data_IF_160204408998
#
_entry.id   IF_160204408998
#
_cell.length_a   1.000
_cell.length_b   1.000
_cell.length_c   1.000
_cell.angle_alpha   90.00
_cell.angle_beta   90.00
_cell.angle_gamma   90.00
#
_symmetry.space_group_name_H-M   'P 1'
#
loop_
_entity.id
_entity.type
_entity.pdbx_description
1 polymer ?
#
# COMPACT_ATOMS: atom_id res chain seq x y z
N UNK A 1 6.38 -9.75 -3.23
CA UNK A 1 6.49 -10.29 -2.05
C UNK A 1 6.61 -8.40 -1.83
N UNK A 2 6.37 -7.93 -0.39
CA UNK A 2 6.94 -6.88 -0.06
C UNK A 2 7.66 -6.58 1.31
N UNK A 3 8.36 -6.22 1.64
CA UNK A 3 9.56 -6.36 2.62
C UNK A 3 10.67 -5.27 2.56
N UNK A 4 9.66 -4.83 4.38
CA UNK A 4 10.83 -3.69 4.69
C UNK A 4 12.00 -3.83 5.34
N UNK A 5 12.29 -4.78 5.27
CA UNK A 5 13.86 -5.36 5.75
C UNK A 5 14.82 -5.52 4.90
N UNK A 6 14.38 -6.18 3.84
CA UNK A 6 15.03 -6.69 2.55
C UNK A 6 15.80 -7.81 2.54
N UNK A 7 15.98 -8.54 3.19
CA UNK A 7 16.74 -10.01 3.69
C UNK A 7 15.80 -10.94 3.23
N UNK A 8 14.74 -10.70 2.91
CA UNK A 8 13.01 -11.73 2.84
C UNK A 8 13.20 -11.69 1.63
N UNK A 9 13.04 -10.75 1.16
CA UNK A 9 13.47 -10.41 -0.85
C UNK A 9 14.30 -11.22 -1.28
N UNK A 10 15.03 -10.67 -0.79
CA UNK A 10 17.14 -11.42 -0.85
C UNK A 10 16.68 -12.62 -0.99
N UNK A 11 16.32 -13.50 0.16
CA UNK A 11 16.55 -15.08 -0.11
C UNK A 11 15.52 -15.55 -0.54
N UNK A 12 14.32 -15.25 -1.05
CA UNK A 12 13.35 -15.40 -1.67
C UNK A 12 13.59 -15.42 -3.08
N UNK A 13 14.87 -14.77 -3.52
CA UNK A 13 15.51 -14.63 -5.14
C UNK A 13 16.34 -15.68 -5.46
N UNK A 14 16.52 -16.52 -4.34
CA UNK A 14 17.45 -17.82 -4.39
C UNK A 14 16.26 -19.36 -4.77
N UNK A 15 15.16 -19.01 -4.72
CA UNK A 15 14.43 -19.98 -4.83
C UNK A 15 13.43 -19.97 -6.00
N UNK A 16 13.83 -18.97 -7.24
CA UNK A 16 13.08 -18.84 -8.47
C UNK A 16 13.49 -19.38 -9.27
N UNK A 17 13.40 -20.43 -9.30
CA UNK A 17 13.63 -21.36 -11.22
C UNK A 17 14.05 -20.42 -12.10
N UNK A 18 15.58 -21.00 -12.62
CA UNK A 18 15.99 -19.99 -14.03
C UNK A 18 15.21 -20.43 -15.06
N UNK A 19 14.54 -20.86 -15.26
CA UNK A 19 13.20 -20.50 -16.03
C UNK A 19 12.19 -19.39 -16.00
N UNK A 20 12.26 -19.12 -14.80
CA UNK A 20 11.31 -17.94 -14.31
C UNK A 20 11.93 -16.17 -14.05
N UNK A 21 13.23 -16.51 -14.00
CA UNK A 21 14.02 -15.18 -13.96
C UNK A 21 13.47 -14.14 -15.25
N UNK A 22 13.25 -14.69 -15.98
CA UNK A 22 12.93 -13.42 -16.95
C UNK A 22 11.21 -12.83 -16.71
N UNK A 23 10.68 -13.78 -15.85
CA UNK A 23 9.20 -12.97 -15.10
C UNK A 23 9.48 -12.33 -13.87
N UNK A 24 10.63 -11.96 -13.29
CA UNK A 24 11.04 -11.02 -12.05
C UNK A 24 10.89 -9.78 -12.62
N UNK A 25 10.06 -9.10 -11.32
CA UNK A 25 10.47 -7.69 -11.16
C UNK A 25 10.71 -7.49 -10.08
N UNK A 26 11.89 -6.94 -10.08
CA UNK A 26 12.78 -6.73 -8.70
C UNK A 26 12.78 -5.25 -8.62
N UNK A 27 12.05 -4.54 -7.57
CA UNK A 27 11.67 -2.94 -7.19
C UNK A 27 12.69 -2.63 -6.06
N UNK A 28 13.64 -2.18 -6.24
CA UNK A 28 14.77 -1.79 -5.13
C UNK A 28 15.18 -0.37 -5.15
N UNK A 29 14.86 0.49 -4.49
CA UNK A 29 14.44 1.91 -4.22
C UNK A 29 16.22 2.30 -3.60
N UNK A 30 17.05 1.38 -3.33
CA UNK A 30 18.26 1.39 -2.78
C UNK A 30 19.51 1.55 -4.19
N UNK A 31 18.82 0.75 -5.34
CA UNK A 31 19.56 1.21 -6.55
C UNK A 31 19.43 2.46 -7.02
N UNK A 32 20.36 3.38 -6.66
CA UNK A 32 20.15 4.72 -7.42
C UNK A 32 21.03 5.20 -9.04
N UNK A 33 21.44 4.08 -9.24
CA UNK A 33 21.82 3.96 -10.62
C UNK A 33 20.89 3.56 -11.84
N UNK A 34 20.13 2.89 -10.95
CA UNK A 34 18.92 3.06 -12.24
C UNK A 34 17.49 2.35 -11.45
N UNK A 35 17.07 3.73 -10.94
CA UNK A 35 15.42 3.79 -10.12
C UNK A 35 14.73 3.39 -11.00
N UNK A 36 13.85 2.87 -11.09
CA UNK A 36 12.65 2.02 -11.83
C UNK A 36 11.28 3.15 -11.34
N UNK A 37 10.86 3.71 -12.23
CA UNK A 37 9.67 4.41 -12.74
C UNK A 37 8.37 3.91 -11.18
N UNK A 38 8.18 4.44 -10.51
CA UNK A 38 6.58 4.53 -9.70
C UNK A 38 5.86 5.62 -9.22
N UNK A 39 4.92 5.68 -10.34
CA UNK A 39 4.00 7.34 -10.12
C UNK A 39 2.60 6.76 -9.77
N UNK A 40 2.35 7.14 -8.41
CA UNK A 40 0.94 7.05 -7.85
C UNK A 40 0.13 7.17 -8.17
N UNK A 41 0.04 8.36 -9.26
CA UNK A 41 -0.90 9.22 -9.95
C UNK A 41 -0.79 8.49 -11.28
N UNK A 42 -0.22 7.74 -11.60
CA UNK A 42 -0.44 7.09 -13.31
C UNK A 42 -1.97 6.49 -13.31
N UNK A 43 -3.07 6.96 -13.97
CA UNK A 43 -4.29 6.69 -14.48
C UNK A 43 -3.96 5.93 -15.93
N UNK A 44 -4.26 4.35 -15.09
CA UNK A 44 -4.30 3.19 -16.24
C UNK A 44 -5.96 3.26 -17.26
N UNK A 45 -6.79 3.62 -15.93
CA UNK A 45 -8.63 3.24 -16.39
C UNK A 45 -9.29 4.86 -16.13
N UNK A 46 -9.57 5.92 -16.64
CA UNK A 46 -10.21 7.09 -16.82
C UNK A 46 -11.31 6.81 -15.20
N UNK A 47 -11.90 5.92 -15.46
CA UNK A 47 -13.13 4.81 -14.07
C UNK A 47 -12.92 5.37 -12.99
N UNK A 48 -10.98 5.22 -12.75
CA UNK A 48 -10.39 4.61 -11.45
C UNK A 48 -9.93 6.21 -10.94
N UNK A 49 -10.31 7.58 -11.17
CA UNK A 49 -9.57 8.65 -10.98
C UNK A 49 -9.79 8.91 -9.94
N UNK A 50 -11.52 8.94 -9.27
CA UNK A 50 -11.35 8.90 -7.84
C UNK A 50 -10.59 7.95 -6.57
N UNK A 51 -10.72 6.96 -7.03
CA UNK A 51 -10.58 6.11 -6.18
C UNK A 51 -8.96 6.26 -5.82
N UNK A 52 -8.15 6.30 -7.53
CA UNK A 52 -6.64 6.81 -6.85
C UNK A 52 -6.73 8.33 -6.06
N UNK A 53 -7.23 9.27 -6.51
CA UNK A 53 -7.07 10.21 -5.32
C UNK A 53 -7.46 9.80 -3.50
N UNK A 54 -8.43 9.13 -3.63
CA UNK A 54 -8.44 8.67 -2.34
C UNK A 54 -8.08 7.96 -1.87
N UNK A 55 -7.29 7.28 -2.41
CA UNK A 55 -6.12 5.97 -1.77
C UNK A 55 -4.99 6.70 -1.48
N UNK A 56 -4.31 7.39 -2.75
CA UNK A 56 -3.40 8.74 -2.59
C UNK A 56 -3.70 9.71 -1.06
N UNK A 57 -4.58 10.21 -0.81
CA UNK A 57 -4.71 10.48 0.20
C UNK A 57 -4.90 9.81 1.47
N UNK A 58 -5.25 8.63 1.32
CA UNK A 58 -5.37 7.98 2.45
C UNK A 58 -4.04 7.69 3.38
N UNK A 59 -2.77 7.24 1.94
CA UNK A 59 -1.37 6.74 2.16
C UNK A 59 -0.97 8.27 3.04
N UNK A 60 -1.04 9.67 2.47
CA UNK A 60 -0.78 10.49 3.06
C UNK A 60 -1.33 10.78 4.30
N UNK A 61 -2.65 10.96 4.72
CA UNK A 61 -3.50 10.66 5.69
C UNK A 61 -2.44 9.94 6.72
N UNK A 62 -2.15 8.50 6.68
CA UNK A 62 -1.43 7.70 7.72
C UNK A 62 -0.55 8.10 8.51
N UNK A 63 0.81 8.55 7.10
CA UNK A 63 1.68 9.05 7.15
C UNK A 63 1.91 10.51 8.04
N UNK A 64 0.96 11.38 8.24
CA UNK A 64 1.11 12.63 8.75
C UNK A 64 0.28 12.39 9.89
N UNK A 65 -0.59 11.74 10.02
CA UNK A 65 -1.26 11.42 11.56
C UNK A 65 -2.01 12.58 12.17
N UNK A 66 -1.68 12.80 12.86
CA UNK A 66 -2.63 13.70 13.61
C UNK A 66 -2.19 15.66 13.01
N UNK A 67 -1.07 15.23 12.83
CA UNK A 67 -1.06 16.73 11.73
C UNK A 67 -1.91 17.49 10.29
N UNK A 68 -2.54 15.72 9.81
CA UNK A 68 -3.41 16.09 9.13
C UNK A 68 -5.15 16.83 9.32
N UNK A 69 -4.93 18.02 8.70
CA UNK A 69 -6.64 18.74 8.53
C UNK A 69 -7.57 18.75 8.01
N UNK A 70 -8.53 19.08 8.03
CA UNK A 70 -9.91 18.79 6.79
C UNK A 70 -9.35 20.03 5.83
N UNK A 71 -8.61 21.42 6.15
CA UNK A 71 -8.72 21.91 5.01
C UNK A 71 -7.62 21.56 4.23
N UNK A 72 -6.22 20.90 5.09
CA UNK A 72 -5.41 20.45 4.08
C UNK A 72 -5.88 19.07 2.84
N UNK A 73 -6.87 18.33 3.36
CA UNK A 73 -7.22 16.99 2.70
C UNK A 73 -8.19 17.60 1.70
N UNK A 74 -8.53 18.58 2.11
CA UNK A 74 -10.02 19.44 1.10
C UNK A 74 -9.16 19.85 -0.30
N UNK A 75 -8.14 20.71 -0.11
CA UNK A 75 -7.13 21.02 -0.76
C UNK A 75 -6.16 20.41 -2.07
N UNK A 76 -5.80 18.98 -0.89
CA UNK A 76 -5.12 18.03 -1.77
C UNK A 76 -5.78 17.14 -2.38
N UNK A 77 -6.96 16.73 -2.13
CA UNK A 77 -8.20 16.58 -3.03
C UNK A 77 -8.55 16.71 -4.78
N UNK A 78 -8.51 18.24 -4.65
CA UNK A 78 -9.06 18.86 -5.72
C UNK A 78 -7.27 19.08 -6.44
N UNK A 79 -6.50 19.12 -5.84
CA UNK A 79 -4.84 19.29 -6.18
C UNK A 79 -4.69 17.57 -7.12
N UNK A 80 -4.78 16.40 -6.35
CA UNK A 80 -4.79 15.64 -7.34
C UNK A 80 -5.95 15.09 -8.01
N UNK A 81 -7.18 15.97 -8.42
CA UNK A 81 -8.10 15.35 -9.53
C UNK A 81 -8.11 16.17 -10.16
N UNK A 82 -7.16 17.19 -10.06
CA UNK A 82 -7.31 18.02 -11.52
C UNK A 82 -5.70 17.64 -11.87
N UNK A 83 -4.57 17.26 -11.21
CA UNK A 83 -3.69 16.32 -11.73
C UNK A 83 -3.72 14.82 -12.42
N UNK A 84 -4.96 14.28 -11.74
CA UNK A 84 -5.15 13.16 -12.70
C UNK A 84 -5.95 12.70 -14.19
N UNK A 85 -6.25 14.57 -14.43
CA UNK A 85 -6.90 14.69 -15.59
C UNK A 85 -5.29 15.25 -17.09
N UNK A 86 -4.79 15.57 -16.90
CA UNK A 86 -3.13 15.99 -16.94
C UNK A 86 -2.61 14.69 -16.93
N UNK A 87 -2.14 14.57 -18.43
CA UNK A 87 -1.16 13.46 -19.02
C UNK A 87 0.20 13.52 -18.17
N UNK A 88 0.90 12.53 -17.99
CA UNK A 88 2.07 12.74 -17.28
C UNK A 88 3.03 13.20 -16.27
N UNK A 89 1.59 13.74 -15.30
CA UNK A 89 1.43 14.17 -13.80
C UNK A 89 2.14 13.06 -13.02
N UNK A 90 2.96 13.75 -11.86
CA UNK A 90 3.39 13.11 -11.50
C UNK A 90 3.36 13.51 -9.75
N UNK A 91 3.82 13.18 -8.42
CA UNK A 91 3.63 13.44 -7.11
C UNK A 91 4.55 15.08 -7.23
N UNK A 92 5.35 15.19 -7.62
CA UNK A 92 5.92 16.56 -7.72
C UNK A 92 5.55 17.64 -8.17
N UNK A 93 4.07 17.72 -9.31
CA UNK A 93 3.25 18.34 -9.81
C UNK A 93 2.41 18.89 -8.65
N UNK A 94 2.53 18.17 -7.34
CA UNK A 94 1.36 18.60 -6.20
C UNK A 94 2.06 20.11 -5.93
N UNK A 95 3.24 20.32 -5.42
CA UNK A 95 3.75 21.74 -5.29
C UNK A 95 3.33 22.65 -6.77
N UNK A 96 3.95 22.44 -7.60
CA UNK A 96 3.24 23.03 -8.85
C UNK A 96 2.27 23.45 -8.97
N UNK A 97 1.04 22.83 -8.89
CA UNK A 97 -0.14 23.18 -8.96
C UNK A 97 -0.69 24.02 -7.73
N UNK A 98 -0.22 24.14 -6.45
CA UNK A 98 -0.51 25.05 -5.88
C UNK A 98 0.62 26.33 -5.84
N UNK A 99 1.89 26.68 -6.59
CA UNK A 99 2.69 27.51 -6.64
C UNK A 99 2.66 27.85 -7.75
N UNK A 100 2.65 27.49 -9.16
CA UNK A 100 2.65 27.74 -10.29
C UNK A 100 1.25 28.33 -11.32
N UNK A 101 1.13 29.71 -11.24
CA UNK A 101 -0.07 29.86 -11.58
C UNK A 101 0.04 29.92 -13.03
N UNK A 102 0.53 29.37 -13.99
CA UNK A 102 0.84 28.85 -15.55
C UNK A 102 0.70 27.39 -15.75
N UNK A 103 1.16 26.79 -14.87
CA UNK A 103 0.82 25.61 -14.38
C UNK A 103 -0.30 25.00 -14.19
N UNK A 104 -0.90 25.56 -13.11
CA UNK A 104 -2.15 25.20 -12.76
C UNK A 104 -2.85 25.90 -14.00
N UNK A 105 -3.22 26.81 -14.30
CA UNK A 105 -3.77 27.15 -15.56
C UNK A 105 -4.12 26.33 -16.59
N UNK A 106 -2.56 25.71 -17.15
CA UNK A 106 -2.56 24.65 -18.20
C UNK A 106 -3.16 23.48 -17.74
N UNK A 107 -3.15 22.96 -16.18
CA UNK A 107 -3.19 21.81 -16.46
C UNK A 107 -4.70 22.02 -15.72
N UNK A 108 -5.49 23.01 -15.61
CA UNK A 108 -7.18 22.73 -15.28
C UNK A 108 -7.84 22.90 -16.82
N UNK A 109 -7.09 23.26 -17.75
CA UNK A 109 -7.77 23.41 -19.45
C UNK A 109 -7.72 22.12 -19.93
N UNK A 110 -7.20 20.32 -19.04
CA UNK A 110 -7.45 19.25 -18.98
C UNK A 110 -8.68 18.65 -18.02
N UNK A 111 -9.01 19.63 -17.34
CA UNK A 111 -10.51 19.08 -16.37
C UNK A 111 -11.66 19.30 -17.27
N UNK A 112 -12.94 18.25 -17.12
CA UNK A 112 -13.93 18.21 -17.27
C UNK A 112 -14.55 18.34 -16.06
N UNK A 113 -14.27 17.80 -15.03
CA UNK A 113 -15.30 17.65 -13.64
C UNK A 113 -15.27 19.46 -13.39
N UNK A 114 -16.76 19.66 -13.28
CA UNK A 114 -17.19 20.84 -13.21
C UNK A 114 -16.74 21.50 -11.43
N UNK A 115 -16.86 20.47 -10.49
CA UNK A 115 -16.71 20.21 -9.02
C UNK A 115 -15.28 20.93 -8.66
N UNK A 116 -14.22 20.56 -9.70
CA UNK A 116 -12.89 20.82 -9.86
C UNK A 116 -12.50 22.18 -10.31
N UNK A 117 -13.07 22.47 -11.53
CA UNK A 117 -13.10 23.35 -12.01
C UNK A 117 -14.00 24.54 -10.99
N UNK A 118 -14.72 24.74 -10.61
CA UNK A 118 -15.19 25.25 -9.20
C UNK A 118 -14.20 25.64 -7.85
N UNK A 119 -13.77 24.48 -8.07
CA UNK A 119 -12.50 24.84 -6.90
C UNK A 119 -11.68 25.98 -6.82
N UNK A 120 -11.25 25.26 -8.34
CA UNK A 120 -9.96 26.34 -8.88
C UNK A 120 -10.17 27.73 -9.21
N UNK A 121 -11.13 28.01 -10.00
CA UNK A 121 -11.66 28.80 -10.72
C UNK A 121 -12.75 29.80 -10.15
N UNK A 122 -13.13 29.80 -9.26
CA UNK A 122 -13.98 30.40 -8.49
C UNK A 122 -13.63 30.32 -6.58
N UNK A 123 -13.30 29.47 -5.90
CA UNK A 123 -13.26 29.31 -4.40
C UNK A 123 -11.91 29.68 -4.50
N UNK A 124 -10.74 28.58 -4.68
CA UNK A 124 -9.44 29.23 -4.61
C UNK A 124 -8.70 30.42 -4.98
N UNK A 125 -9.44 30.68 -6.19
CA UNK A 125 -9.40 32.20 -7.21
C UNK A 125 -9.72 33.57 -6.05
N UNK A 126 -10.78 33.33 -5.35
CA UNK A 126 -11.18 34.66 -4.53
C UNK A 126 -10.95 34.57 -3.33
N UNK A 127 -9.86 33.49 -2.96
CA UNK A 127 -8.85 34.11 -1.86
C UNK A 127 -7.56 35.08 -1.92
N UNK A 128 -7.34 35.68 -1.04
CA UNK A 128 -6.57 36.77 -0.98
C UNK A 128 -5.23 36.13 -1.07
N UNK A 129 -3.84 36.69 -1.47
CA UNK A 129 -3.01 35.94 -1.52
C UNK A 129 -2.29 35.68 -0.12
N UNK A 130 -2.32 36.44 1.08
CA UNK A 130 -2.62 35.72 2.16
C UNK A 130 -3.00 34.37 2.76
N UNK A 131 -4.22 34.30 2.55
CA UNK A 131 -5.10 33.06 2.48
C UNK A 131 -4.49 32.13 2.16
N UNK A 132 -4.34 32.25 0.60
CA UNK A 132 -3.75 31.42 -0.50
C UNK A 132 -2.44 30.58 0.27
N UNK A 133 -1.76 31.26 0.74
CA UNK A 133 0.24 30.92 1.40
C UNK A 133 -0.07 30.04 2.45
N UNK A 134 -1.20 30.99 3.34
CA UNK A 134 -1.43 30.10 4.70
C UNK A 134 -2.14 28.60 4.60
N UNK A 135 -3.31 28.33 3.59
CA UNK A 135 -4.06 27.63 2.94
C UNK A 135 -3.22 26.11 2.63
N UNK A 136 -2.12 26.96 1.97
CA UNK A 136 -1.53 25.96 1.18
C UNK A 136 -0.34 25.16 1.47
N UNK A 137 0.56 26.10 2.90
CA UNK A 137 1.69 25.64 3.26
C UNK A 137 1.70 24.18 4.31
N UNK A 138 0.50 24.01 4.78
CA UNK A 138 0.31 22.66 5.18
C UNK A 138 0.51 21.22 4.07
N UNK A 139 0.17 21.68 2.73
CA UNK A 139 0.03 20.80 1.98
C UNK A 139 1.83 20.33 1.61
N UNK A 140 2.51 21.98 1.33
CA UNK A 140 3.42 22.36 1.09
C UNK A 140 4.74 21.39 1.87
N UNK A 141 4.16 21.73 3.22
CA UNK A 141 5.68 21.00 4.17
C UNK A 141 5.27 19.73 4.07
N UNK A 142 4.48 18.92 3.85
CA UNK A 142 4.06 17.53 3.91
C UNK A 142 4.72 16.75 2.67
N UNK A 143 4.21 17.57 1.75
CA UNK A 143 4.44 16.73 -0.02
C UNK A 143 6.27 17.03 0.19
N UNK A 144 6.77 18.38 0.35
CA UNK A 144 8.04 18.45 0.83
C UNK A 144 9.08 17.83 0.89
N UNK A 145 8.67 17.46 2.20
CA UNK A 145 9.15 16.19 3.00
C UNK A 145 9.73 14.96 2.55
N UNK A 146 8.89 14.20 1.81
CA UNK A 146 9.16 13.15 1.37
C UNK A 146 9.56 13.36 -0.17
N UNK A 147 9.08 14.54 -1.05
CA UNK A 147 9.65 15.27 -2.22
C UNK A 147 11.58 15.46 -2.19
N UNK A 148 11.43 16.02 -1.17
CA UNK A 148 13.64 16.20 -0.82
C UNK A 148 14.07 15.36 -0.68
N UNK A 149 13.30 13.95 -0.53
CA UNK A 149 14.78 12.69 -0.60
C UNK A 149 14.86 12.51 -1.92
N UNK A 150 16.34 12.53 -2.66
CA UNK A 150 16.71 12.29 -3.69
C UNK A 150 16.31 10.89 -4.37
N UNK A 151 16.16 9.76 -3.51
CA UNK A 151 15.81 8.37 -4.04
C UNK A 151 14.61 8.72 -3.94
N UNK A 152 13.11 8.92 -3.45
CA UNK A 152 12.05 8.81 -3.50
C UNK A 152 11.75 9.74 -4.52
N UNK A 153 12.19 11.07 -5.19
CA UNK A 153 11.79 11.92 -6.16
C UNK A 153 12.09 11.10 -6.97
N UNK A 154 13.42 10.52 -7.96
CA UNK A 154 13.71 9.94 -8.66
C UNK A 154 12.95 8.96 -9.03
N UNK A 155 11.90 8.02 -7.77
CA UNK A 155 11.13 6.89 -8.20
C UNK A 155 9.88 7.33 -8.36
N UNK A 156 9.14 8.20 -7.67
CA UNK A 156 7.67 8.88 -7.55
C UNK A 156 7.71 10.24 -9.09
N UNK A 157 8.87 10.68 -9.16
CA UNK A 157 8.86 11.87 -10.09
C UNK A 157 8.86 11.48 -11.36
N UNK A 158 9.10 9.87 -11.59
CA UNK A 158 9.12 9.56 -13.41
C UNK A 158 7.56 9.78 -13.47
N UNK A 159 7.28 10.11 -14.71
CA UNK A 159 5.64 10.42 -15.49
C UNK A 159 4.76 8.82 -15.76
N UNK A 160 5.40 7.74 -15.63
CA UNK A 160 5.07 6.49 -16.09
C UNK A 160 6.17 5.55 -15.24
N UNK A 161 4.94 4.80 -14.88
CA UNK A 161 5.68 3.60 -13.67
C UNK A 161 6.61 2.21 -15.26
N UNK A 162 7.54 1.97 -14.52
CA UNK A 162 8.37 0.95 -15.29
C UNK A 162 8.01 -0.25 -15.50
N UNK A 163 6.76 -0.44 -14.43
CA UNK A 163 6.12 -1.51 -14.61
C UNK A 163 4.95 -1.79 -14.25
N UNK A 164 3.95 -2.83 -14.87
CA UNK A 164 2.53 -2.48 -14.88
C UNK A 164 2.03 -3.63 -13.85
N UNK A 165 1.18 -3.35 -12.48
CA UNK A 165 0.99 -3.89 -12.02
C UNK A 165 -0.15 -5.41 -12.22
N UNK A 166 -0.97 -4.41 -12.77
CA UNK A 166 -2.10 -5.30 -13.58
C UNK A 166 -1.41 -6.20 -14.05
N UNK A 167 -0.56 -5.99 -14.95
CA UNK A 167 -0.08 -6.95 -16.28
C UNK A 167 0.95 -8.34 -15.47
N UNK A 168 1.17 -7.08 -14.28
CA UNK A 168 2.06 -8.37 -13.92
C UNK A 168 1.12 -9.33 -12.86
N UNK A 169 -0.25 -9.08 -12.41
CA UNK A 169 -1.15 -10.28 -12.17
C UNK A 169 -1.77 -11.01 -12.98
N UNK A 170 -1.71 -10.20 -13.96
CA UNK A 170 -2.47 -11.14 -15.35
C UNK A 170 -1.82 -12.18 -16.18
N UNK A 171 -0.36 -11.69 -16.51
CA UNK A 171 0.68 -12.25 -17.09
C UNK A 171 0.84 -14.00 -15.95
N UNK A 172 1.08 -13.74 -14.25
CA UNK A 172 1.59 -13.99 -13.64
C UNK A 172 3.03 -14.26 -13.40
N UNK A 173 3.49 -12.97 -13.63
CA UNK A 173 4.82 -12.35 -12.99
C UNK A 173 5.15 -12.00 -11.90
N UNK A 174 6.84 -12.33 -11.17
CA UNK A 174 7.09 -12.41 -10.03
C UNK A 174 7.47 -10.96 -9.66
N UNK A 175 6.96 -10.17 -8.80
CA UNK A 175 6.42 -8.82 -8.00
C UNK A 175 7.63 -9.05 -7.06
N UNK A 176 9.30 -8.75 -6.82
CA UNK A 176 9.49 -9.00 -5.61
C UNK A 176 9.62 -7.38 -5.29
N UNK A 177 9.17 -6.73 -4.01
CA UNK A 177 9.54 -5.45 -3.40
C UNK A 177 10.82 -5.44 -2.08
N UNK A 178 11.59 -4.56 -2.12
CA UNK A 178 12.60 -4.73 -1.44
C UNK A 178 13.05 -3.25 -1.25
N UNK A 179 12.18 -3.14 0.09
CA UNK A 179 12.26 -1.42 0.80
C UNK A 179 13.20 -1.42 1.69
N UNK A 180 14.04 -2.37 2.22
CA UNK A 180 15.32 -2.28 2.87
C UNK A 180 15.72 -0.97 3.57
N UNK A 181 14.69 -0.91 4.57
CA UNK A 181 14.33 0.74 5.59
C UNK A 181 15.68 0.81 6.07
N UNK A 182 16.54 0.00 6.31
CA UNK A 182 17.92 0.50 6.68
C UNK A 182 19.37 1.12 5.47
N UNK A 183 18.71 1.29 3.67
CA UNK A 183 18.96 1.95 3.38
C UNK A 183 18.54 2.98 2.95
N UNK A 184 17.55 3.34 2.40
CA UNK A 184 16.13 3.93 2.69
C UNK A 184 15.84 4.58 3.70
N UNK A 185 15.72 4.80 4.70
CA UNK A 185 15.21 4.90 6.11
C UNK A 185 13.66 4.78 6.18
N UNK A 186 13.37 4.87 7.35
CA UNK A 186 12.11 4.22 7.59
C UNK A 186 10.75 4.86 6.92
N UNK A 187 10.69 6.21 7.01
CA UNK A 187 9.75 6.85 6.32
C UNK A 187 9.67 6.68 4.74
N UNK A 188 10.96 6.57 4.06
CA UNK A 188 10.89 6.26 2.59
C UNK A 188 10.62 4.67 2.40
N UNK A 189 10.47 4.14 3.24
CA UNK A 189 10.44 2.61 3.03
C UNK A 189 8.71 2.28 3.11
N UNK A 190 8.05 2.99 4.24
CA UNK A 190 6.78 3.15 4.91
C UNK A 190 5.72 3.69 3.70
N UNK A 191 6.65 4.78 3.03
CA UNK A 191 5.72 5.38 2.43
C UNK A 191 5.47 4.42 0.86
N UNK A 192 6.51 4.44 -0.25
CA UNK A 192 7.01 3.56 -1.59
C UNK A 192 5.80 2.15 -0.84
N UNK A 193 6.05 2.08 -0.02
CA UNK A 193 5.69 0.47 0.70
C UNK A 193 3.68 0.60 0.88
N UNK A 194 2.87 1.79 1.21
CA UNK A 194 1.84 2.05 1.19
C UNK A 194 1.79 2.91 -0.15
N UNK A 195 2.16 2.76 -0.57
CA UNK A 195 1.93 2.99 -2.31
C UNK A 195 1.86 1.79 -2.98
N UNK A 196 2.72 1.14 -2.86
CA UNK A 196 2.79 -0.28 -3.66
C UNK A 196 1.56 -1.30 -3.11
N UNK A 197 1.20 -1.20 -2.26
CA UNK A 197 0.32 -2.20 -1.49
C UNK A 197 -1.00 -1.49 -2.05
N UNK A 198 -1.19 0.04 -2.49
CA UNK A 198 -2.58 0.76 -2.55
C UNK A 198 -2.74 0.40 -4.27
N UNK A 199 -1.22 0.30 -4.89
CA UNK A 199 -1.12 0.07 -6.28
C UNK A 199 -1.95 -1.24 -6.93
N UNK A 200 -0.91 -2.50 -6.08
CA UNK A 200 -1.77 -3.40 -5.83
C UNK A 200 -3.22 -3.65 -5.60
N UNK A 201 -3.84 -3.25 -4.87
CA UNK A 201 -4.88 -3.25 -4.45
C UNK A 201 -6.10 -2.35 -5.54
N UNK A 202 -5.83 -1.67 -6.00
CA UNK A 202 -6.29 -0.71 -7.44
C UNK A 202 -6.22 -1.31 -8.89
N UNK A 203 -4.86 -2.18 -8.68
CA UNK A 203 -4.93 -3.39 -9.87
C UNK A 203 -5.93 -5.06 -9.86
N UNK A 204 -5.89 -5.08 -8.52
CA UNK A 204 -6.75 -5.95 -8.25
C UNK A 204 -7.76 -6.02 -8.81
N UNK A 205 -8.62 -4.78 -7.94
CA UNK A 205 -10.06 -4.36 -8.18
C UNK A 205 -10.32 -3.69 -9.37
N UNK A 206 -9.44 -3.30 -10.53
CA UNK A 206 -9.46 -2.95 -12.18
C UNK A 206 -10.02 -4.57 -12.77
N UNK A 207 -9.65 -5.67 -12.05
CA UNK A 207 -9.93 -7.09 -12.77
C UNK A 207 -11.32 -7.33 -12.77
N UNK A 208 -12.06 -6.49 -11.96
CA UNK A 208 -13.78 -6.90 -12.27
C UNK A 208 -14.24 -6.17 -13.73
N UNK A 209 -13.03 -6.12 -14.72
CA UNK A 209 -13.42 -6.26 -16.00
C UNK A 209 -13.54 -7.67 -16.83
N UNK A 210 -12.68 -8.37 -16.00
CA UNK A 210 -12.71 -9.57 -16.43
C UNK A 210 -14.27 -10.32 -16.11
N UNK A 211 -14.94 -10.45 -16.66
CA UNK A 211 -16.51 -11.28 -16.29
C UNK A 211 -16.64 -12.32 -14.92
N UNK A 212 -15.88 -13.71 -16.05
CA UNK A 212 -15.50 -14.83 -14.69
C UNK A 212 -14.73 -14.38 -13.83
N UNK A 213 -14.99 -15.03 -12.76
CA UNK A 213 -13.87 -14.60 -11.20
C UNK A 213 -12.44 -16.04 -11.96
N UNK A 214 -13.63 -16.90 -12.30
CA UNK A 214 -12.58 -18.21 -12.40
C UNK A 214 -11.34 -17.66 -13.30
N UNK A 215 -11.71 -17.34 -14.25
CA UNK A 215 -10.62 -16.40 -15.32
C UNK A 215 -9.49 -15.61 -15.08
N UNK A 216 -9.84 -15.18 -13.58
CA UNK A 216 -8.71 -13.92 -13.14
C UNK A 216 -7.61 -14.92 -12.35
N UNK A 217 -6.58 -14.81 -13.12
CA UNK A 217 -5.67 -15.80 -12.24
C UNK A 217 -4.97 -15.62 -10.36
N UNK A 218 -5.15 -16.43 -10.04
CA UNK A 218 -4.86 -16.22 -9.19
C UNK A 218 -3.11 -15.47 -8.39
N UNK A 219 -3.55 -14.50 -7.79
CA UNK A 219 -2.36 -13.27 -7.36
C UNK A 219 -1.93 -13.43 -6.20
N UNK A 220 -0.70 -14.30 -5.56
CA UNK A 220 -0.33 -14.61 -3.72
C UNK A 220 0.34 -13.31 -3.74
N UNK A 221 -0.29 -12.36 -2.43
CA UNK A 221 0.75 -11.25 -2.01
C UNK A 221 0.93 -11.39 -0.67
N UNK A 222 2.05 -11.30 -0.15
CA UNK A 222 3.02 -11.67 0.71
C UNK A 222 3.62 -10.20 1.26
N UNK A 223 2.95 -9.72 2.48
CA UNK A 223 3.88 -8.44 2.82
C UNK A 223 4.24 -8.90 4.38
N UNK A 224 5.38 -8.67 5.05
CA UNK A 224 6.29 -8.40 5.77
C UNK A 224 5.94 -7.03 6.77
N UNK A 225 5.90 -7.31 7.71
CA UNK A 225 5.79 -6.13 8.47
C UNK A 225 4.45 -4.99 8.64
N UNK A 226 3.33 -5.87 8.10
CA UNK A 226 1.99 -5.52 7.48
C UNK A 226 1.77 -4.02 7.87
N UNK A 227 1.96 -3.76 9.33
CA UNK A 227 1.34 -2.73 9.82
C UNK A 227 1.66 -1.56 9.39
N UNK A 228 3.21 -1.40 8.97
CA UNK A 228 3.48 -0.41 8.07
C UNK A 228 3.57 0.18 6.77
N UNK A 229 2.29 -0.90 6.37
CA UNK A 229 1.43 -0.42 4.45
C UNK A 229 0.30 -0.03 5.16
N UNK A 230 -0.57 -1.00 6.23
CA UNK A 230 -1.63 -0.85 5.79
C UNK A 230 -2.43 0.23 5.77
N UNK A 231 -3.72 1.11 5.00
CA UNK A 231 -4.29 2.09 5.38
C UNK A 231 -5.90 1.98 5.67
N UNK A 232 -6.14 2.61 6.30
CA UNK A 232 -8.19 2.15 6.76
C UNK A 232 -8.76 2.03 5.36
N UNK A 233 -8.18 2.50 3.93
CA UNK A 233 -9.12 1.96 3.13
C UNK A 233 -8.99 0.72 2.63
N UNK A 234 -7.16 -0.08 3.02
CA UNK A 234 -7.16 -1.61 3.17
C UNK A 234 -7.95 -2.23 3.95
N UNK A 235 -8.75 -2.23 4.85
CA UNK A 235 -9.42 -3.13 5.46
C UNK A 235 -10.76 -3.43 4.40
N UNK A 236 -10.87 -2.72 3.25
CA UNK A 236 -12.06 -3.13 2.34
C UNK A 236 -11.92 -4.36 1.41
N UNK A 237 -10.18 -4.12 0.77
CA UNK A 237 -9.81 -4.91 0.40
C UNK A 237 -9.60 -6.57 1.01
N UNK A 238 -9.66 -6.35 2.43
CA UNK A 238 -9.41 -7.77 3.13
C UNK A 238 -10.88 -8.50 2.42
N UNK A 239 -11.94 -7.85 3.24
CA UNK A 239 -13.22 -8.57 2.50
C UNK A 239 -13.67 -8.93 1.40
N UNK A 240 -13.09 -8.31 0.35
CA UNK A 240 -13.52 -8.48 -1.33
C UNK A 240 -12.06 -8.99 -2.03
N UNK A 241 -10.86 -9.22 -1.45
CA UNK A 241 -9.77 -9.53 -2.26
C UNK A 241 -9.67 -11.04 -2.95
N UNK A 242 -10.70 -12.05 -2.69
CA UNK A 242 -11.22 -13.06 -3.16
C UNK A 242 -11.73 -12.50 -4.19
N UNK A 243 -13.09 -11.95 -4.26
CA UNK A 243 -13.47 -11.56 -5.72
C UNK A 243 -12.18 -11.23 -7.18
N UNK A 244 -11.53 -10.82 -6.84
CA UNK A 244 -10.66 -10.02 -7.68
C UNK A 244 -9.06 -11.33 -7.69
N UNK A 245 -9.58 -12.33 -7.07
CA UNK A 245 -8.43 -13.70 -7.11
C UNK A 245 -7.02 -12.86 -6.65
N UNK A 246 -7.00 -12.01 -5.87
CA UNK A 246 -6.19 -11.37 -4.61
C UNK A 246 -6.07 -12.31 -3.18
N UNK A 247 -4.76 -13.26 -3.22
CA UNK A 247 -4.33 -13.96 -2.24
C UNK A 247 -3.60 -13.04 -0.99
N UNK A 248 -3.90 -12.84 -0.11
CA UNK A 248 -3.27 -11.68 0.80
C UNK A 248 -2.59 -12.81 1.89
N UNK A 249 -1.42 -13.11 2.52
CA UNK A 249 -0.42 -13.49 3.46
C UNK A 249 0.02 -12.18 3.96
N UNK A 250 -0.30 -12.10 5.44
CA UNK A 250 0.42 -10.65 6.07
C UNK A 250 0.99 -11.24 7.13
N UNK A 251 1.95 -10.62 7.47
CA UNK A 251 3.06 -10.76 8.72
C UNK A 251 2.86 -9.63 9.37
N UNK A 252 2.58 -9.60 10.69
CA UNK A 252 3.02 -8.26 11.67
C UNK A 252 3.71 -9.23 13.54
N UNK A 253 4.35 -8.21 13.75
CA UNK A 253 5.03 -8.33 15.11
C UNK A 253 4.42 -7.99 16.28
N UNK A 254 3.44 -7.16 15.94
CA UNK A 254 2.55 -6.11 16.89
C UNK A 254 1.11 -6.12 16.55
N UNK A 255 0.37 -6.27 17.29
CA UNK A 255 -1.22 -5.86 17.48
C UNK A 255 -1.89 -4.63 17.08
N UNK A 256 -1.08 -4.40 18.67
CA UNK A 256 -1.20 -3.08 18.84
C UNK A 256 -0.79 -1.56 17.92
N UNK A 257 0.24 -2.05 17.35
CA UNK A 257 0.62 -1.50 16.26
C UNK A 257 -0.42 -0.87 14.46
N UNK A 258 -1.43 -1.75 14.57
CA UNK A 258 -2.72 -1.71 13.63
C UNK A 258 -3.36 -0.51 14.21
N UNK A 259 -4.04 0.09 13.46
CA UNK A 259 -5.38 0.77 13.31
C UNK A 259 -6.50 -0.20 13.98
N UNK A 260 -7.25 0.41 14.68
CA UNK A 260 -8.94 -0.70 15.04
C UNK A 260 -9.34 -1.20 13.95
N UNK A 261 -9.90 -0.07 12.65
CA UNK A 261 -10.44 -0.49 11.45
C UNK A 261 -9.51 -1.70 10.80
N UNK A 262 -8.09 -1.47 10.51
CA UNK A 262 -7.41 -2.63 9.78
C UNK A 262 -7.35 -4.09 10.47
N UNK A 263 -7.40 -3.86 12.10
CA UNK A 263 -7.27 -4.90 12.83
C UNK A 263 -8.38 -6.04 13.11
N UNK A 264 -9.57 -4.76 13.12
CA UNK A 264 -11.14 -6.00 13.21
C UNK A 264 -11.15 -5.94 11.65
N UNK A 265 -10.94 -5.82 10.43
CA UNK A 265 -11.17 -6.39 9.10
C UNK A 265 -10.31 -7.56 8.90
N UNK A 266 -8.40 -7.35 9.62
CA UNK A 266 -8.09 -9.11 9.85
C UNK A 266 -8.56 -10.17 10.66
N UNK A 267 -9.11 -9.61 11.34
CA UNK A 267 -9.58 -10.68 12.26
C UNK A 267 -11.16 -11.40 12.16
N UNK A 268 -12.05 -10.28 11.19
CA UNK A 268 -12.95 -10.91 10.39
C UNK A 268 -13.13 -11.65 9.45
N UNK A 269 -11.51 -11.64 8.31
CA UNK A 269 -11.48 -11.36 7.33
C UNK A 269 -10.72 -12.79 6.55
N UNK A 270 -9.55 -13.06 7.54
CA UNK A 270 -8.86 -14.25 8.09
C UNK A 270 -9.17 -15.73 8.11
N UNK A 271 -9.18 -16.51 6.96
CA UNK A 271 -9.71 -17.67 6.71
C UNK A 271 -8.42 -18.73 7.93
N UNK A 272 -7.12 -18.22 7.80
CA UNK A 272 -6.02 -19.18 8.47
C UNK A 272 -4.93 -17.94 8.92
N UNK A 273 -4.74 -18.03 10.52
CA UNK A 273 -4.40 -17.32 11.63
C UNK A 273 -3.26 -18.02 12.00
N UNK A 274 -1.57 -17.90 12.19
CA UNK A 274 -0.63 -18.24 13.25
C UNK A 274 -0.08 -17.68 13.82
N UNK A 275 -0.19 -17.61 14.98
CA UNK A 275 0.71 -17.36 15.87
C UNK A 275 1.95 -17.96 16.25
N UNK A 276 3.11 -17.15 16.13
CA UNK A 276 4.00 -17.57 17.07
C UNK A 276 4.29 -16.87 18.64
N UNK A 277 5.33 -17.04 19.79
CA UNK A 277 5.39 -16.62 20.74
C UNK A 277 5.29 -14.98 20.64
N UNK A 278 4.27 -14.02 21.39
CA UNK A 278 3.79 -13.00 21.49
C UNK A 278 3.80 -12.05 22.96
N UNK A 279 3.64 -10.71 22.56
CA UNK A 279 3.88 -9.89 23.75
C UNK A 279 2.74 -10.54 24.89
N UNK A 280 3.16 -10.04 26.21
CA UNK A 280 1.53 -10.27 27.19
C UNK A 280 0.53 -9.41 26.87
N UNK A 281 0.25 -8.09 26.42
CA UNK A 281 -0.39 -7.09 25.62
C UNK A 281 -1.64 -7.56 24.75
N UNK A 282 -0.41 -8.30 23.81
CA UNK A 282 -1.32 -9.18 22.52
C UNK A 282 -1.68 -10.37 23.29
N UNK A 283 -1.28 -11.31 24.32
CA UNK A 283 -1.94 -12.44 24.30
C UNK A 283 -3.40 -12.83 24.53
N UNK A 284 -4.12 -11.64 25.21
CA UNK A 284 -5.52 -11.77 25.58
C UNK A 284 -6.60 -11.45 24.25
N UNK A 285 -5.44 -10.86 23.53
CA UNK A 285 -6.50 -10.19 22.16
C UNK A 285 -6.67 -11.94 21.07
N UNK A 286 -5.60 -12.10 21.17
CA UNK A 286 -5.00 -13.24 20.08
C UNK A 286 -5.19 -14.48 20.36
N UNK A 287 -5.69 -14.67 21.71
CA UNK A 287 -6.12 -16.16 22.26
C UNK A 287 -7.67 -16.17 22.04
N UNK A 288 -8.68 -15.07 22.05
CA UNK A 288 -9.53 -15.42 21.60
C UNK A 288 -10.10 -16.03 20.06
N UNK A 289 -9.17 -15.91 19.13
CA UNK A 289 -9.16 -16.53 18.09
C UNK A 289 -8.74 -17.85 17.84
N UNK A 290 -7.71 -18.44 19.20
CA UNK A 290 -7.82 -19.90 19.21
C UNK A 290 -8.77 -20.78 19.97
N UNK A 291 -9.53 -19.99 20.74
CA UNK A 291 -10.08 -20.73 21.95
C UNK A 291 -11.46 -22.06 21.27
N UNK A 292 -11.05 -22.65 22.15
CA UNK A 292 -11.38 -23.23 23.40
C UNK A 292 -10.22 -23.50 23.58
N UNK A 293 -8.93 -24.00 22.52
CA UNK A 293 -7.71 -25.11 22.68
C UNK A 293 -6.54 -24.10 23.35
N UNK A 294 -6.64 -22.92 23.42
CA UNK A 294 -5.38 -22.69 23.79
C UNK A 294 -5.69 -21.11 24.60
N UNK A 295 -5.08 -20.64 25.79
CA UNK A 295 -5.32 -19.54 26.56
C UNK A 295 -4.40 -18.26 26.70
N UNK A 296 -4.19 -17.42 26.82
CA UNK A 296 -3.11 -16.27 27.06
C UNK A 296 -1.80 -16.96 27.41
N UNK A 297 -1.71 -17.68 27.81
CA UNK A 297 -0.51 -18.17 28.97
C UNK A 297 0.33 -19.05 27.96
N UNK A 298 -0.73 -19.89 26.94
CA UNK A 298 0.36 -20.87 25.94
C UNK A 298 0.83 -19.65 25.30
N UNK A 299 0.62 -18.95 24.56
CA UNK A 299 0.91 -18.00 23.65
C UNK A 299 2.58 -17.32 24.00
N UNK A 300 1.99 -16.77 25.43
CA UNK A 300 3.40 -16.59 25.95
C UNK A 300 4.36 -17.61 25.86
N UNK A 301 4.40 -18.34 26.30
CA UNK A 301 4.96 -19.29 26.65
C UNK A 301 5.68 -20.36 25.66
N UNK A 302 5.23 -20.08 24.37
CA UNK A 302 5.80 -20.75 23.19
C UNK A 302 7.36 -21.19 23.36
N UNK A 303 7.56 -22.04 22.75
CA UNK A 303 9.00 -22.01 22.33
C UNK A 303 9.55 -22.08 20.84
N UNK A 304 10.43 -21.29 20.78
CA UNK A 304 11.11 -20.90 19.42
C UNK A 304 10.63 -22.02 18.23
N UNK A 305 9.80 -21.46 17.01
CA UNK A 305 9.86 -22.63 15.84
C UNK A 305 8.25 -23.27 16.25
N UNK A 306 7.74 -22.98 17.42
CA UNK A 306 6.22 -23.63 17.43
C UNK A 306 5.73 -22.19 17.70
N UNK A 307 4.31 -22.83 16.81
CA UNK A 307 3.02 -22.10 16.67
C UNK A 307 2.12 -22.37 16.56
N UNK A 308 1.15 -21.95 17.06
CA UNK A 308 -0.78 -22.05 16.65
C UNK A 308 -0.96 -21.81 15.83
N UNK A 309 -1.77 -22.42 15.18
CA UNK A 309 -2.72 -22.06 14.07
C UNK A 309 -3.73 -22.15 14.06
N UNK A 310 -4.64 -21.87 13.65
CA UNK A 310 -6.17 -22.14 12.87
C UNK A 310 -6.26 -21.63 11.89
N UNK A 311 -7.11 -22.45 11.45
CA UNK A 311 -7.42 -22.76 9.67
C UNK A 311 -8.77 -23.17 9.14
N UNK A 312 -9.59 -22.90 8.06
CA UNK A 312 -10.34 -23.04 7.55
C UNK A 312 -9.87 -24.10 6.43
N UNK A 313 -10.98 -25.19 6.81
CA UNK A 313 -10.70 -26.75 5.81
C UNK A 313 -11.76 -27.23 5.11
N UNK A 314 -11.70 -26.98 3.67
CA UNK A 314 -12.94 -27.61 3.45
C UNK A 314 -13.92 -26.66 3.33
N UNK A 315 -13.88 -25.63 3.78
CA UNK A 315 -14.95 -24.44 4.21
C UNK A 315 -15.45 -24.14 5.34
N UNK A 316 -14.89 -25.26 6.30
CA UNK A 316 -15.33 -25.58 8.12
C UNK A 316 -14.10 -24.83 8.50
N UNK A 317 -14.24 -24.07 9.34
CA UNK A 317 -13.44 -23.73 10.96
C UNK A 317 -12.81 -24.95 11.95
N UNK A 318 -11.40 -25.62 11.07
CA UNK A 318 -10.97 -26.74 12.43
C UNK A 318 -10.90 -26.34 13.34
N UNK A 319 -10.46 -26.55 14.26
CA UNK A 319 -10.32 -26.70 15.49
C UNK A 319 -8.47 -26.70 15.87
N UNK A 320 -7.91 -25.29 16.34
CA UNK A 320 -6.62 -24.87 16.24
C UNK A 320 -5.64 -25.88 17.12
N UNK A 321 -4.79 -25.53 16.40
CA UNK A 321 -3.99 -26.55 17.15
C UNK A 321 -2.06 -26.32 16.54
N UNK A 322 -1.30 -26.67 17.78
CA UNK A 322 -0.40 -26.40 17.61
C UNK A 322 0.67 -27.25 16.68
N UNK A 323 1.85 -26.81 16.08
CA UNK A 323 3.10 -27.03 15.18
C UNK A 323 4.35 -26.42 15.11
N UNK A 324 5.43 -27.27 14.64
CA UNK A 324 6.57 -26.76 14.72
C UNK A 324 6.69 -26.31 13.05
N UNK A 325 7.67 -25.07 13.08
CA UNK A 325 8.17 -25.12 11.42
C UNK A 325 9.21 -25.82 11.31
N UNK A 326 9.30 -26.38 9.65
CA UNK A 326 10.21 -26.85 9.10
C UNK A 326 11.48 -26.33 8.57
N UNK A 327 12.75 -26.72 8.55
CA UNK A 327 14.05 -25.97 8.39
C UNK A 327 13.49 -25.35 7.07
N UNK A 328 14.32 -24.42 6.15
CA UNK A 328 13.81 -24.12 4.65
C UNK A 328 14.89 -25.66 3.98
N UNK A 329 14.27 -25.91 3.03
CA UNK A 329 15.09 -26.46 1.65
C UNK A 329 16.66 -25.62 1.66
N UNK A 330 17.41 -26.17 1.25
CA UNK A 330 18.78 -26.11 0.14
C UNK A 330 17.85 -25.03 -0.96
N UNK A 331 18.46 -24.08 -1.40
CA UNK A 331 18.05 -23.48 -3.01
C UNK A 331 18.23 -24.49 -3.93
#
# INVERSE_FOLDING_TARGET
IIDPHGDFAIDNMRFIPGSRLQDVVYFNPADTQYPLGFNPLEVSNPAQKTNISSEVIGVLKRMFGESWGPRLEYILRYTILALLDRPETTMLDITRMLTDKKFRKDTLSYCTDTVVLQFWNVEFASWTEKFQAEAIAPVLNKVGAFTANPVIRNIIGQPRSTFNIRQIMDEGKILIVNLSKGLIGEDNASILGAFMVTKIQLAAMSRSDVPNIEDRRPFYLYVDEFQNFATDSFATILSEARKYGLNLTVANQYISQMSDTVRDAVFGNVGTMISFRISADDSPILAKQFEPQFEPNDLLQMHNRNFIINMVINGEKAPAFSAKTLNLPPP
#
